data_IF_296963991317
#
_entry.id   IF_296963991317
#
_cell.length_a   1.000
_cell.length_b   1.000
_cell.length_c   1.000
_cell.angle_alpha   90.00
_cell.angle_beta   90.00
_cell.angle_gamma   90.00
#
_symmetry.space_group_name_H-M   'P 1'
#
loop_
_entity.id
_entity.type
_entity.pdbx_description
1 polymer ?
#
# COMPACT_ATOMS: atom_id res chain seq x y z
N UNK A 1 22.84 24.54 20.44
CA UNK A 1 22.23 23.30 20.87
C UNK A 1 21.45 22.11 20.42
N UNK A 2 21.67 21.31 19.61
CA UNK A 2 21.02 20.32 18.83
C UNK A 2 21.36 19.43 19.83
N UNK A 3 20.37 18.71 20.78
CA UNK A 3 20.62 17.37 21.37
C UNK A 3 20.47 15.94 20.08
N UNK A 4 21.94 15.61 19.74
CA UNK A 4 21.49 14.49 18.87
C UNK A 4 21.97 13.69 19.57
N UNK A 5 20.62 12.65 20.00
CA UNK A 5 20.06 11.70 20.99
C UNK A 5 20.58 10.65 19.94
N UNK A 6 21.97 10.11 19.66
CA UNK A 6 22.29 9.02 18.91
C UNK A 6 20.92 7.72 19.27
N UNK A 7 19.81 7.69 18.92
CA UNK A 7 18.90 6.62 19.54
C UNK A 7 19.50 5.49 18.75
N UNK A 8 20.10 4.33 20.33
CA UNK A 8 20.60 3.30 19.85
C UNK A 8 19.95 2.25 19.42
N UNK A 9 20.69 1.00 19.19
CA UNK A 9 19.88 0.07 18.14
C UNK A 9 18.52 -0.46 18.78
N UNK A 10 18.42 -0.77 20.10
CA UNK A 10 17.42 -1.24 20.91
C UNK A 10 16.51 -0.94 20.48
N UNK A 11 16.59 0.95 21.22
CA UNK A 11 15.70 2.07 21.04
C UNK A 11 15.05 1.89 20.10
N UNK A 12 15.61 1.95 18.39
CA UNK A 12 14.67 2.33 17.81
C UNK A 12 13.99 1.12 16.89
N UNK A 13 14.53 -0.34 17.32
CA UNK A 13 13.76 -1.65 17.82
C UNK A 13 11.80 -1.46 18.58
N UNK A 14 12.27 -0.96 19.86
CA UNK A 14 11.39 -0.58 20.72
C UNK A 14 9.81 0.22 20.20
N UNK A 15 10.65 1.32 19.82
CA UNK A 15 9.70 2.44 18.76
C UNK A 15 8.94 1.78 17.73
N UNK A 16 9.87 1.00 16.97
CA UNK A 16 9.59 0.18 15.82
C UNK A 16 8.26 -0.95 16.20
N UNK A 17 8.15 -1.74 17.51
CA UNK A 17 7.07 -2.63 18.01
C UNK A 17 6.05 -1.88 18.00
N UNK A 18 5.66 -0.45 18.69
CA UNK A 18 4.51 0.49 18.60
C UNK A 18 3.98 0.98 17.53
N UNK A 19 4.58 0.87 16.04
CA UNK A 19 3.89 1.61 14.95
C UNK A 19 2.66 0.68 14.72
N UNK A 20 2.74 -0.57 14.56
CA UNK A 20 1.31 -1.07 14.43
C UNK A 20 0.22 -0.87 15.53
N UNK A 21 0.39 -0.74 16.93
CA UNK A 21 -0.50 -0.20 18.20
C UNK A 21 -0.67 1.39 17.67
N UNK A 22 0.04 2.53 17.70
CA UNK A 22 -0.57 3.61 17.11
C UNK A 22 -1.41 4.12 15.62
N UNK A 23 -0.82 2.81 14.62
CA UNK A 23 -1.56 2.69 13.72
C UNK A 23 -3.15 2.44 13.54
N UNK A 24 -3.21 0.97 14.48
CA UNK A 24 -4.83 0.78 15.00
C UNK A 24 -5.66 1.72 16.34
N UNK A 25 -4.54 2.59 16.95
CA UNK A 25 -5.06 3.74 17.87
C UNK A 25 -5.99 4.33 16.64
N UNK A 26 -4.95 4.98 15.71
CA UNK A 26 -5.85 5.59 14.85
C UNK A 26 -6.99 5.48 13.80
N UNK A 27 -7.06 4.30 13.36
CA UNK A 27 -8.18 3.90 13.14
C UNK A 27 -8.90 3.52 13.79
N UNK A 28 -9.05 2.95 14.75
CA UNK A 28 -10.34 2.80 15.85
C UNK A 28 -10.70 4.61 16.19
N UNK A 29 -9.95 5.75 16.33
CA UNK A 29 -10.68 7.32 16.23
C UNK A 29 -11.35 7.18 15.37
N UNK A 30 -10.85 6.81 13.89
CA UNK A 30 -11.86 7.59 13.08
C UNK A 30 -12.42 6.90 12.33
N UNK A 31 -12.81 5.18 12.94
CA UNK A 31 -14.10 4.11 12.67
C UNK A 31 -15.27 5.52 13.11
N UNK A 32 -16.38 4.84 12.46
CA UNK A 32 -17.70 5.61 12.57
C UNK A 32 -17.91 7.13 12.87
N UNK A 33 -16.55 7.99 12.44
CA UNK A 33 -16.70 9.34 11.62
C UNK A 33 -17.05 9.41 10.67
N UNK A 34 -18.11 9.88 10.28
CA UNK A 34 -19.07 9.71 9.05
C UNK A 34 -18.20 10.89 8.19
N UNK A 35 -17.09 11.66 8.35
CA UNK A 35 -16.51 12.60 7.57
C UNK A 35 -15.52 11.81 7.21
N UNK A 36 -14.85 10.57 7.40
CA UNK A 36 -14.44 10.05 7.42
C UNK A 36 -14.45 8.55 6.10
N UNK A 37 -15.85 8.20 6.44
CA UNK A 37 -16.03 7.38 5.15
C UNK A 37 -16.65 8.17 4.38
N UNK A 38 -16.20 6.64 3.38
CA UNK A 38 -15.98 6.53 1.84
C UNK A 38 -17.72 7.10 1.68
N UNK A 39 -18.03 7.97 0.90
CA UNK A 39 -19.25 8.22 0.35
C UNK A 39 -20.07 7.01 -0.53
N UNK A 40 -19.10 6.61 -1.32
CA UNK A 40 -19.36 5.33 -2.03
C UNK A 40 -18.75 4.52 -2.50
N UNK A 41 -18.70 3.36 -2.20
CA UNK A 41 -18.00 2.11 -2.45
C UNK A 41 -18.58 1.16 -3.81
N UNK A 42 -18.12 1.31 -4.69
CA UNK A 42 -18.82 -0.03 -5.89
C UNK A 42 -17.71 -0.40 -6.95
N UNK A 43 -18.15 -1.27 -7.33
CA UNK A 43 -17.34 -1.87 -8.75
C UNK A 43 -18.28 -1.93 -10.05
N UNK A 44 -16.96 -0.95 -10.65
CA UNK A 44 -17.55 -0.43 -12.14
C UNK A 44 -16.85 -1.91 -13.35
N UNK A 45 -17.77 -1.60 -14.27
CA UNK A 45 -17.79 -2.54 -14.82
C UNK A 45 -16.12 -2.27 -15.91
N UNK A 46 -15.37 -3.32 -16.02
CA UNK A 46 -14.29 -3.57 -17.02
C UNK A 46 -13.25 -3.06 -16.07
N UNK A 47 -13.49 -2.33 -14.76
CA UNK A 47 -12.66 -1.96 -13.82
C UNK A 47 -11.80 -3.19 -12.60
N UNK A 48 -10.48 -3.08 -12.27
CA UNK A 48 -10.05 -4.03 -11.57
C UNK A 48 -10.34 -4.04 -10.16
N UNK A 49 -10.22 -2.62 -9.56
CA UNK A 49 -10.45 -2.59 -8.43
C UNK A 49 -12.24 -1.75 -7.92
N UNK A 50 -12.06 -2.19 -6.84
CA UNK A 50 -13.96 -1.74 -6.33
C UNK A 50 -13.44 0.04 -6.21
N UNK A 51 -14.07 0.82 -7.09
CA UNK A 51 -13.96 2.21 -6.67
C UNK A 51 -14.28 2.91 -5.25
N UNK A 52 -13.60 3.40 -4.79
CA UNK A 52 -13.84 4.17 -3.46
C UNK A 52 -13.42 5.67 -3.33
N UNK A 53 -14.57 6.13 -3.29
CA UNK A 53 -14.45 7.76 -3.29
C UNK A 53 -15.08 8.69 -2.26
N UNK A 54 -14.07 9.02 -1.80
CA UNK A 54 -14.49 9.81 -0.77
C UNK A 54 -15.01 11.61 -0.74
N UNK A 55 -15.67 12.50 -0.24
CA UNK A 55 -16.00 13.58 -0.49
C UNK A 55 -14.75 14.63 -0.23
N UNK A 56 -14.18 14.47 0.70
CA UNK A 56 -12.83 14.76 1.39
C UNK A 56 -11.17 14.76 0.33
N UNK A 57 -10.91 15.45 -0.32
CA UNK A 57 -9.45 14.51 -0.52
C UNK A 57 -8.38 14.46 0.98
N UNK A 58 -8.36 14.99 1.86
CA UNK A 58 -7.62 14.72 3.05
C UNK A 58 -8.42 13.23 3.80
N UNK A 59 -9.65 12.80 3.60
CA UNK A 59 -10.23 11.61 4.01
C UNK A 59 -9.26 10.49 3.25
N UNK A 60 -9.20 10.71 1.93
CA UNK A 60 -8.46 9.93 0.81
C UNK A 60 -7.61 10.05 0.90
N UNK A 61 -6.83 10.26 0.98
CA UNK A 61 -5.00 10.30 1.55
C UNK A 61 -5.09 9.71 2.49
N UNK A 62 -6.22 10.01 3.71
CA UNK A 62 -5.54 9.05 4.94
C UNK A 62 -5.53 7.68 4.93
N UNK A 63 -7.05 7.44 4.63
CA UNK A 63 -6.96 6.23 3.83
C UNK A 63 -5.89 5.28 3.44
N UNK A 64 -5.85 6.47 2.07
CA UNK A 64 -4.47 5.75 1.79
C UNK A 64 -2.97 5.68 2.40
N UNK A 65 -2.80 6.15 2.95
CA UNK A 65 -1.62 6.18 3.80
C UNK A 65 -1.61 5.15 5.15
N UNK A 66 -3.14 4.62 5.22
CA UNK A 66 -3.17 3.87 5.96
C UNK A 66 -2.77 2.95 6.12
N UNK A 67 -3.48 2.31 4.45
CA UNK A 67 -3.62 0.93 4.00
C UNK A 67 -1.78 1.00 3.15
N UNK A 68 -1.07 1.86 3.33
CA UNK A 68 -0.14 2.32 2.97
C UNK A 68 1.09 1.90 4.06
N UNK A 69 0.58 2.15 5.19
CA UNK A 69 1.50 1.69 6.62
C UNK A 69 1.47 0.13 6.72
N UNK A 70 -0.05 -0.32 6.93
CA UNK A 70 -0.48 -1.86 6.52
C UNK A 70 0.29 -2.51 5.43
N UNK A 71 0.93 -1.89 4.64
CA UNK A 71 1.76 -2.87 3.90
C UNK A 71 3.37 -2.87 4.20
N UNK A 72 4.12 -1.64 4.63
CA UNK A 72 4.99 -0.68 4.91
C UNK A 72 5.49 -2.17 6.04
N UNK A 73 4.71 -1.35 7.12
CA UNK A 73 5.08 -2.06 8.89
C UNK A 73 5.56 -3.82 8.44
N UNK A 74 4.69 -5.03 7.79
CA UNK A 74 5.28 -5.90 7.81
C UNK A 74 6.26 -6.21 6.83
N UNK A 75 6.27 -5.31 5.96
CA UNK A 75 7.54 -5.46 4.47
C UNK A 75 8.43 -4.43 4.81
N UNK A 76 9.18 -3.91 6.02
CA UNK A 76 10.23 -3.20 6.41
C UNK A 76 10.72 -3.23 7.64
N UNK A 77 10.21 -4.39 8.22
CA UNK A 77 10.32 -5.29 9.48
C UNK A 77 12.32 -5.38 9.73
N UNK A 78 12.83 -4.59 10.73
CA UNK A 78 14.23 -4.27 10.75
C UNK A 78 15.31 -5.45 11.37
N UNK A 79 14.08 -6.30 12.13
CA UNK A 79 14.54 -7.59 11.90
C UNK A 79 14.87 -9.18 11.22
N UNK A 80 13.90 -8.86 10.41
CA UNK A 80 13.85 -10.07 9.53
C UNK A 80 14.93 -9.63 8.45
N UNK A 81 15.73 -10.35 8.41
CA UNK A 81 17.06 -10.79 7.19
C UNK A 81 16.97 -10.71 5.79
N UNK A 82 15.79 -9.96 5.38
CA UNK A 82 15.70 -10.06 3.91
C UNK A 82 15.07 -9.36 3.19
N UNK A 83 14.91 -8.41 2.32
CA UNK A 83 13.99 -7.16 1.69
C UNK A 83 13.18 -8.56 1.32
N UNK A 84 12.18 -7.89 2.57
CA UNK A 84 11.06 -8.51 2.45
C UNK A 84 9.72 -8.51 1.38
N UNK A 85 9.82 -6.96 0.28
CA UNK A 85 9.21 -7.09 -0.89
C UNK A 85 9.70 -7.77 -2.00
N UNK A 86 10.75 -8.45 -1.84
CA UNK A 86 11.59 -9.36 -2.58
C UNK A 86 11.29 -10.75 -2.72
N UNK A 87 11.33 -10.91 -1.27
CA UNK A 87 10.81 -12.38 -0.61
C UNK A 87 9.31 -12.71 -0.71
N UNK A 88 8.59 -11.48 -0.65
CA UNK A 88 6.92 -11.37 -0.80
C UNK A 88 6.90 -12.36 -1.57
N UNK A 89 7.33 -11.76 -2.85
CA UNK A 89 7.15 -12.74 -4.33
C UNK A 89 7.71 -14.31 -4.64
N UNK A 90 8.61 -14.74 -3.72
CA UNK A 90 8.99 -15.76 -3.43
C UNK A 90 7.86 -17.01 -3.05
N UNK A 91 6.51 -16.30 -2.34
CA UNK A 91 5.93 -17.01 -1.50
C UNK A 91 4.88 -17.72 -2.93
N UNK A 92 4.64 -17.14 -4.07
CA UNK A 92 3.65 -17.92 -4.90
C UNK A 92 4.30 -18.71 -5.58
N UNK A 93 5.74 -18.89 -5.32
CA UNK A 93 6.56 -20.28 -6.46
C UNK A 93 6.54 -21.74 -5.25
N UNK A 94 6.77 -21.62 -3.82
CA UNK A 94 6.23 -22.64 -3.41
C UNK A 94 5.44 -23.58 -2.68
N UNK A 95 3.99 -23.75 -3.50
CA UNK A 95 3.15 -24.41 -3.45
C UNK A 95 2.83 -25.74 -3.55
N UNK A 96 4.09 -26.32 -2.87
CA UNK A 96 4.58 -27.69 -2.39
C UNK A 96 4.66 -27.92 -0.92
N UNK A 97 3.60 -29.05 -0.85
CA UNK A 97 3.41 -29.24 1.29
C UNK A 97 2.46 -27.98 1.86
N UNK A 98 1.68 -28.21 2.49
CA UNK A 98 0.64 -27.28 3.52
C UNK A 98 1.21 -27.65 4.64
N UNK A 99 1.88 -26.82 5.58
CA UNK A 99 2.18 -26.40 6.74
C UNK A 99 1.41 -25.55 7.93
N UNK A 100 1.39 -25.39 9.23
CA UNK A 100 1.04 -23.97 9.37
C UNK A 100 1.95 -23.17 9.03
N UNK A 101 2.58 -22.83 8.81
CA UNK A 101 3.63 -22.00 8.56
C UNK A 101 3.05 -20.77 6.96
N UNK A 102 2.99 -21.82 6.10
CA UNK A 102 2.08 -21.87 5.15
C UNK A 102 0.49 -20.76 5.03
N UNK A 103 -0.21 -21.40 6.19
CA UNK A 103 -1.37 -20.72 6.79
C UNK A 103 -0.95 -19.13 6.76
N UNK A 104 -0.40 -19.06 7.47
CA UNK A 104 0.23 -18.02 8.53
C UNK A 104 0.79 -16.48 7.23
N UNK A 105 1.57 -17.53 6.36
CA UNK A 105 1.95 -16.77 5.40
C UNK A 105 0.35 -16.24 4.17
N UNK A 106 0.19 -16.98 3.59
CA UNK A 106 -1.17 -17.05 3.16
C UNK A 106 -2.07 -16.12 3.23
N UNK A 107 -2.64 -15.80 5.10
CA UNK A 107 -3.45 -15.09 5.70
C UNK A 107 -2.35 -13.52 5.20
N UNK A 108 -1.41 -13.67 5.58
CA UNK A 108 -0.21 -12.22 5.46
C UNK A 108 -0.76 -11.80 4.01
N UNK A 109 -0.66 -12.37 3.20
CA UNK A 109 -0.62 -12.02 1.93
C UNK A 109 -1.64 -11.71 1.55
N UNK A 110 -2.82 -11.85 2.04
CA UNK A 110 -4.23 -11.85 1.79
C UNK A 110 -4.06 -10.62 2.48
N UNK A 111 -3.95 -10.15 3.30
CA UNK A 111 -3.78 -8.90 4.28
C UNK A 111 -3.15 -7.91 3.45
N UNK A 112 -2.54 -7.71 3.12
CA UNK A 112 -1.26 -6.96 1.89
C UNK A 112 -2.28 -7.12 0.68
N UNK A 113 -2.67 -7.66 -0.09
CA UNK A 113 -3.44 -7.26 -0.91
C UNK A 113 -5.06 -6.73 -1.17
N UNK A 114 -5.23 -6.92 0.10
CA UNK A 114 -6.60 -6.13 0.73
C UNK A 114 -6.23 -4.88 0.37
N UNK A 115 -4.96 -4.36 1.53
CA UNK A 115 -4.72 -3.06 1.77
C UNK A 115 -4.44 -2.59 0.55
N UNK A 116 -3.27 -3.40 -0.53
CA UNK A 116 -3.02 -3.13 -2.36
C UNK A 116 -4.39 -2.36 -2.83
N UNK A 117 -5.47 -3.29 -3.19
CA UNK A 117 -6.67 -3.07 -3.47
C UNK A 117 -7.33 -1.87 -2.82
N UNK A 118 -7.57 -1.87 -1.49
CA UNK A 118 -8.23 -0.23 -1.16
C UNK A 118 -7.53 0.98 -1.55
N UNK A 119 -5.62 1.10 -1.96
CA UNK A 119 -4.95 1.61 -2.16
C UNK A 119 -5.34 2.22 -4.01
N UNK A 120 -5.59 1.24 -4.46
CA UNK A 120 -5.83 1.33 -6.05
C UNK A 120 -7.26 1.62 -6.28
N UNK A 121 -8.22 1.13 -5.39
CA UNK A 121 -9.92 1.60 -5.63
C UNK A 121 -9.88 3.02 -5.23
N UNK A 122 -9.44 3.54 -4.03
CA UNK A 122 -9.03 5.14 -3.75
C UNK A 122 -8.75 5.78 -4.83
N UNK A 123 -7.42 5.34 -5.62
CA UNK A 123 -6.88 6.23 -6.91
C UNK A 123 -8.18 6.28 -8.02
N UNK A 124 -8.37 4.97 -7.94
CA UNK A 124 -9.46 4.78 -9.24
C UNK A 124 -10.48 5.69 -8.87
N UNK A 125 -10.71 6.29 -7.86
CA UNK A 125 -12.23 7.27 -7.81
C UNK A 125 -11.94 8.74 -8.10
N UNK A 126 -10.21 8.49 -8.99
CA UNK A 126 -10.24 9.74 -8.96
C UNK A 126 -10.47 10.77 -8.02
N UNK A 127 -9.60 10.93 -6.87
CA UNK A 127 -9.62 11.92 -5.94
C UNK A 127 -9.15 13.60 -6.38
N UNK A 128 -9.06 14.20 -5.80
CA UNK A 128 -8.52 15.86 -6.01
C UNK A 128 -6.98 15.84 -6.19
N UNK A 129 -6.23 16.78 -7.17
CA UNK A 129 -4.95 16.56 -6.97
C UNK A 129 -4.44 16.45 -6.46
N UNK A 130 -4.19 17.10 -5.45
CA UNK A 130 -2.97 16.91 -4.48
C UNK A 130 -3.23 15.72 -3.47
N UNK A 131 -4.55 14.80 -3.23
CA UNK A 131 -4.47 14.15 -2.92
C UNK A 131 -3.80 12.52 -3.76
N UNK A 132 -3.73 12.99 -5.09
CA UNK A 132 -3.08 11.95 -6.53
C UNK A 132 -1.93 12.04 -6.28
N UNK A 133 -0.73 13.24 -6.02
CA UNK A 133 0.25 13.56 -5.65
C UNK A 133 0.85 12.83 -4.38
N UNK A 134 0.18 12.69 -3.35
CA UNK A 134 0.33 11.90 -2.17
C UNK A 134 0.41 10.57 -2.30
N UNK A 135 -0.29 9.84 -3.27
CA UNK A 135 -0.44 8.64 -3.47
C UNK A 135 0.58 8.08 -4.36
N UNK A 136 1.80 9.04 -4.65
CA UNK A 136 2.25 8.09 -5.96
C UNK A 136 2.92 6.88 -5.47
N UNK A 137 3.83 7.19 -3.56
CA UNK A 137 4.08 6.30 -3.26
C UNK A 137 3.50 4.55 -2.79
N UNK A 138 1.99 5.02 -2.09
CA UNK A 138 1.02 4.45 -2.31
C UNK A 138 1.17 2.92 -3.06
N UNK A 139 0.73 4.10 -4.59
CA UNK A 139 0.22 3.17 -5.35
C UNK A 139 1.03 2.46 -6.54
N UNK A 140 2.82 2.72 -6.23
CA UNK A 140 3.89 2.16 -6.23
C UNK A 140 3.80 0.90 -5.28
N UNK A 141 4.09 0.60 -4.10
CA UNK A 141 3.61 -0.06 -3.11
C UNK A 141 2.80 -1.34 -3.49
N UNK A 142 1.35 -0.55 -3.57
CA UNK A 142 0.09 -1.47 -4.03
C UNK A 142 0.71 -2.49 -5.24
N UNK A 143 1.27 -1.66 -6.36
CA UNK A 143 1.05 -2.53 -7.50
C UNK A 143 2.06 -3.50 -7.46
N UNK A 144 3.62 -3.09 -6.45
CA UNK A 144 4.39 -4.26 -6.13
C UNK A 144 3.74 -5.66 -5.76
N UNK A 145 2.35 -5.55 -5.06
CA UNK A 145 1.93 -6.72 -4.32
C UNK A 145 1.14 -7.69 -5.31
N UNK A 146 0.44 -6.91 -6.20
CA UNK A 146 -0.17 -7.72 -7.10
C UNK A 146 0.34 -8.83 -8.18
N UNK A 147 0.14 -10.11 -8.05
CA UNK A 147 0.66 -11.06 -9.19
C UNK A 147 -0.08 -11.48 -10.08
N UNK A 148 -1.33 -10.84 -10.27
CA UNK A 148 -2.33 -10.69 -11.80
C UNK A 148 -1.98 -9.36 -12.79
N UNK A 149 -1.95 -10.12 -14.00
CA UNK A 149 -1.15 -8.39 -14.87
C UNK A 149 -2.57 -7.80 -15.40
N UNK A 150 -3.92 -8.02 -14.94
CA UNK A 150 -5.23 -6.75 -14.91
C UNK A 150 -4.96 -5.31 -13.82
N UNK A 151 -4.55 -6.20 -12.74
CA UNK A 151 -4.29 -4.80 -10.81
C UNK A 151 -3.29 -4.91 -11.28
N UNK A 152 -2.17 -4.97 -11.68
CA UNK A 152 -1.10 -4.58 -12.20
C UNK A 152 -1.03 -3.44 -13.02
N UNK A 153 -2.02 -3.86 -14.49
CA UNK A 153 -1.54 -2.99 -15.62
C UNK A 153 -2.42 -1.77 -14.97
N UNK A 154 -3.76 -1.77 -14.33
CA UNK A 154 -4.30 -0.58 -13.45
C UNK A 154 -3.67 -0.07 -12.64
N UNK A 155 -2.54 -0.65 -12.14
CA UNK A 155 -1.67 0.44 -10.99
C UNK A 155 -0.99 0.69 -11.57
N UNK A 156 -0.19 0.64 -12.49
CA UNK A 156 0.60 1.23 -13.67
C UNK A 156 -0.16 2.22 -14.27
N UNK A 157 -1.40 2.22 -14.77
CA UNK A 157 -1.95 3.09 -15.44
C UNK A 157 -2.64 4.33 -14.39
N UNK A 158 -2.60 4.00 -13.02
CA UNK A 158 -2.96 5.09 -12.16
C UNK A 158 -1.79 5.93 -11.69
N UNK A 159 -0.57 5.12 -12.05
CA UNK A 159 0.71 6.09 -11.52
C UNK A 159 0.92 7.12 -13.07
N UNK A 160 0.53 6.58 -14.20
CA UNK A 160 0.30 7.39 -15.96
C UNK A 160 -0.15 8.47 -15.53
N UNK A 161 -1.94 8.07 -14.85
CA UNK A 161 -2.35 9.59 -15.03
C UNK A 161 -2.34 10.39 -14.42
N UNK A 162 -1.27 10.27 -13.06
CA UNK A 162 -1.03 11.24 -11.90
C UNK A 162 -0.31 12.31 -12.96
N UNK A 163 0.79 12.09 -13.53
CA UNK A 163 1.59 12.74 -14.18
C UNK A 163 0.92 13.29 -15.62
N UNK A 164 0.21 12.60 -15.93
CA UNK A 164 -0.74 12.83 -17.38
C UNK A 164 -1.14 14.06 -17.09
N UNK A 165 -2.89 14.01 -15.91
CA UNK A 165 -3.64 14.63 -15.67
C UNK A 165 -2.83 15.92 -14.87
N UNK A 166 -1.77 15.84 -14.19
CA UNK A 166 -0.82 16.70 -13.13
C UNK A 166 -0.03 17.68 -13.66
N UNK A 167 0.55 16.76 -14.83
CA UNK A 167 1.94 17.14 -14.81
C UNK A 167 3.47 16.85 -13.57
N UNK A 168 2.89 16.15 -12.87
CA UNK A 168 3.51 15.92 -11.60
C UNK A 168 4.45 14.32 -11.98
N UNK A 169 5.70 14.54 -11.75
CA UNK A 169 6.54 13.25 -12.12
C UNK A 169 6.14 11.97 -11.46
N UNK A 170 5.57 10.99 -11.83
CA UNK A 170 5.10 9.99 -11.60
C UNK A 170 5.16 8.35 -12.18
N UNK A 171 5.56 8.72 -13.37
CA UNK A 171 5.72 7.88 -14.54
C UNK A 171 7.11 7.12 -14.69
N UNK A 172 7.85 7.46 -13.18
CA UNK A 172 9.37 6.67 -12.98
C UNK A 172 8.84 5.52 -11.90
N UNK A 173 7.99 5.58 -11.61
CA UNK A 173 7.13 4.70 -10.47
C UNK A 173 6.21 3.50 -11.40
N UNK A 174 5.47 4.32 -12.52
CA UNK A 174 5.59 2.86 -13.45
C UNK A 174 6.16 2.50 -14.65
N UNK A 175 7.42 3.06 -14.90
CA UNK A 175 8.57 2.07 -15.22
C UNK A 175 9.01 0.98 -14.44
N UNK A 176 9.15 1.35 -13.34
CA UNK A 176 10.10 0.33 -11.91
C UNK A 176 9.38 -0.34 -11.86
N UNK A 177 7.54 -0.72 -11.63
CA UNK A 177 6.55 -1.45 -11.66
C UNK A 177 6.61 -2.37 -13.02
N UNK A 178 6.80 -1.87 -13.79
CA UNK A 178 6.93 -3.16 -15.33
C UNK A 178 8.65 -3.44 -14.76
N UNK A 179 9.66 -3.03 -14.73
CA UNK A 179 10.56 -3.45 -14.78
C UNK A 179 11.08 -4.55 -14.05
N UNK A 180 10.75 -4.27 -12.82
CA UNK A 180 10.52 -5.53 -11.42
C UNK A 180 9.74 -6.86 -12.26
N UNK A 181 8.81 -6.95 -13.17
CA UNK A 181 8.17 -8.29 -14.14
C UNK A 181 9.42 -8.75 -15.27
N UNK A 182 10.33 -7.83 -15.74
CA UNK A 182 11.28 -8.21 -16.77
C UNK A 182 12.65 -9.23 -16.50
N UNK A 183 12.64 -9.08 -15.01
CA UNK A 183 13.72 -9.33 -14.72
C UNK A 183 13.93 -10.87 -13.81
N UNK A 184 12.48 -10.93 -13.69
CA UNK A 184 11.48 -12.24 -13.22
C UNK A 184 11.68 -13.38 -14.49
#
# INVERSE_FOLDING_TARGET
MACSDVISPSDGLDEWYKLPDLLDYWNRSVKNRSFMDPVSVYKKDGKPFTTIWFARSVCASSWQMFHFAQILLPTSCPTQDCSCLVAFRRIEVCRSAITSSQLELSHRYGNLLYHARQICGIAQSKPHGSCRVNSIQPNYYAGCCFSNDDEREAAIMLLEDIENDLGWAAKYRAWDLRKLYTDI
#
